data_IF_859702091722
#
_entry.id   IF_859702091722
#
_cell.length_a   1.000
_cell.length_b   1.000
_cell.length_c   1.000
_cell.angle_alpha   90.00
_cell.angle_beta   90.00
_cell.angle_gamma   90.00
#
_symmetry.space_group_name_H-M   'P 1'
#
loop_
_entity.id
_entity.type
_entity.pdbx_description
1 polymer ?
#
# COMPACT_ATOMS: atom_id res chain seq x y z
N UNK A 1 52.61 -9.25 46.86
CA UNK A 1 52.11 -9.07 45.72
C UNK A 1 51.53 -10.04 44.93
N UNK A 2 50.27 -10.21 44.52
CA UNK A 2 49.74 -10.87 43.56
C UNK A 2 49.82 -10.94 42.68
N UNK A 3 50.45 -11.30 41.68
CA UNK A 3 50.48 -11.69 40.27
C UNK A 3 49.40 -12.24 39.51
N UNK A 4 48.46 -10.81 39.18
CA UNK A 4 47.55 -11.63 38.28
C UNK A 4 47.63 -11.92 36.71
N UNK A 5 47.39 -13.15 37.09
CA UNK A 5 48.12 -14.34 35.47
C UNK A 5 47.01 -13.93 34.28
N UNK A 6 47.84 -13.39 33.22
CA UNK A 6 47.45 -12.99 31.94
C UNK A 6 46.07 -14.37 31.25
N UNK A 7 45.62 -15.36 32.14
CA UNK A 7 44.65 -16.16 32.03
C UNK A 7 43.20 -15.59 32.13
N UNK A 8 43.76 -14.80 33.03
CA UNK A 8 42.13 -13.56 33.17
C UNK A 8 41.84 -12.84 31.44
N UNK A 9 42.79 -12.43 31.57
CA UNK A 9 42.49 -11.69 30.12
C UNK A 9 42.09 -12.78 29.12
N UNK A 10 41.92 -13.88 28.84
CA UNK A 10 41.61 -14.49 28.02
C UNK A 10 40.21 -14.77 28.28
N UNK A 11 39.94 -14.67 29.06
CA UNK A 11 38.23 -15.06 29.68
C UNK A 11 37.85 -14.18 29.34
N UNK A 12 38.28 -12.80 29.22
CA UNK A 12 37.43 -11.36 29.03
C UNK A 12 37.56 -10.98 27.12
N UNK A 13 38.00 -12.10 26.72
CA UNK A 13 38.57 -11.86 25.58
C UNK A 13 37.53 -13.03 23.83
N UNK A 14 37.21 -13.77 24.63
CA UNK A 14 36.04 -15.53 24.80
C UNK A 14 34.65 -14.85 25.11
N UNK A 15 34.61 -14.25 25.98
CA UNK A 15 33.58 -13.09 25.51
C UNK A 15 33.75 -11.49 24.80
N UNK A 16 34.02 -12.29 23.72
CA UNK A 16 34.13 -11.00 22.32
C UNK A 16 32.61 -12.01 22.19
N UNK A 17 31.13 -10.97 22.81
CA UNK A 17 30.20 -10.41 22.43
C UNK A 17 29.98 -10.63 20.70
N UNK A 18 30.27 -11.61 20.15
CA UNK A 18 28.94 -12.42 19.19
C UNK A 18 27.81 -11.82 20.13
N UNK A 19 27.39 -10.68 20.49
CA UNK A 19 25.77 -10.98 20.29
C UNK A 19 25.64 -10.91 18.76
N UNK A 20 25.56 -12.02 18.49
CA UNK A 20 24.75 -12.22 17.15
C UNK A 20 23.21 -12.23 18.26
N UNK A 21 22.75 -10.86 17.90
CA UNK A 21 21.64 -10.37 17.68
C UNK A 21 21.24 -11.27 16.77
N UNK A 22 20.70 -12.65 17.48
CA UNK A 22 19.69 -13.36 16.59
C UNK A 22 18.56 -12.51 15.96
N UNK A 23 18.49 -11.69 15.22
CA UNK A 23 17.74 -10.88 14.66
C UNK A 23 16.53 -11.99 14.07
N UNK A 24 15.76 -12.16 15.29
CA UNK A 24 14.64 -13.20 14.76
C UNK A 24 13.85 -12.75 13.32
N UNK A 25 14.30 -13.76 12.32
CA UNK A 25 13.70 -13.43 11.11
C UNK A 25 12.05 -13.70 11.08
N UNK A 26 11.17 -12.79 10.56
CA UNK A 26 9.87 -13.13 10.55
C UNK A 26 9.23 -13.18 9.02
N UNK A 27 9.11 -14.29 8.81
CA UNK A 27 8.41 -14.94 7.36
C UNK A 27 6.93 -14.97 7.14
N UNK A 28 7.08 -13.65 6.34
CA UNK A 28 5.69 -13.27 5.80
C UNK A 28 5.26 -14.40 4.31
N UNK A 29 4.53 -14.54 4.00
CA UNK A 29 4.13 -14.67 2.26
C UNK A 29 4.60 -14.00 1.26
N UNK A 30 4.91 -12.60 1.36
CA UNK A 30 5.61 -12.38 0.01
C UNK A 30 6.63 -11.82 0.68
N UNK A 31 7.16 -11.71 1.79
CA UNK A 31 8.87 -11.12 2.01
C UNK A 31 9.46 -12.00 3.32
N UNK A 32 10.46 -12.06 3.61
CA UNK A 32 10.76 -11.49 5.17
C UNK A 32 11.74 -10.49 5.86
N UNK A 33 11.24 -10.23 6.76
CA UNK A 33 11.95 -9.07 7.86
C UNK A 33 12.87 -9.71 8.56
N UNK A 34 14.12 -9.11 9.15
CA UNK A 34 14.87 -9.31 10.01
C UNK A 34 14.18 -8.53 11.03
N UNK A 35 13.70 -8.74 12.67
CA UNK A 35 12.84 -8.13 13.88
C UNK A 35 14.50 -7.71 14.40
N UNK A 36 14.60 -6.53 14.41
CA UNK A 36 15.46 -6.08 15.48
C UNK A 36 15.15 -6.35 16.94
N UNK A 37 16.47 -6.14 17.53
CA UNK A 37 16.17 -6.42 19.46
C UNK A 37 15.66 -4.95 19.59
N UNK A 38 14.17 -5.39 20.59
CA UNK A 38 13.51 -5.01 21.30
C UNK A 38 11.92 -4.45 20.65
N UNK A 39 12.01 -5.34 19.32
CA UNK A 39 10.65 -4.87 18.55
C UNK A 39 10.03 -6.52 18.76
N UNK A 40 8.91 -6.25 18.60
CA UNK A 40 8.08 -8.24 18.68
C UNK A 40 7.10 -8.01 17.99
N UNK A 41 6.84 -8.80 16.30
CA UNK A 41 6.09 -8.91 15.85
C UNK A 41 4.52 -9.24 16.49
N UNK A 42 3.47 -8.29 16.00
CA UNK A 42 2.39 -9.12 16.58
C UNK A 42 1.71 -10.25 15.80
N UNK A 43 1.34 -11.05 16.79
CA UNK A 43 0.91 -12.34 16.60
C UNK A 43 -0.70 -12.35 15.53
N UNK A 44 -1.31 -11.31 15.68
CA UNK A 44 -2.41 -10.82 15.15
C UNK A 44 -2.36 -10.55 13.59
N UNK A 45 -1.19 -9.73 13.42
CA UNK A 45 -0.83 -9.25 12.09
C UNK A 45 -0.67 -10.36 10.59
N UNK A 46 -1.06 -11.56 10.61
CA UNK A 46 -1.60 -12.44 9.66
C UNK A 46 -3.14 -11.89 9.16
N UNK A 47 -3.87 -10.36 8.92
CA UNK A 47 -4.95 -10.75 8.07
C UNK A 47 -4.26 -10.26 6.80
N UNK A 48 -4.10 -12.07 5.81
CA UNK A 48 -4.23 -12.27 4.80
C UNK A 48 -5.16 -12.13 3.84
N UNK A 49 -5.29 -10.48 3.44
CA UNK A 49 -5.87 -9.90 2.56
C UNK A 49 -5.20 -10.73 1.20
N UNK A 50 -6.16 -11.36 0.15
CA UNK A 50 -5.54 -12.04 -0.85
C UNK A 50 -4.77 -11.84 -1.68
N UNK A 51 -4.20 -10.01 -1.42
CA UNK A 51 -3.05 -9.68 -2.39
C UNK A 51 -2.27 -9.24 -1.41
N UNK A 52 -2.80 -8.34 -0.39
CA UNK A 52 -1.75 -7.60 0.53
C UNK A 52 -1.57 -8.20 1.75
N UNK A 53 0.11 -8.16 2.13
CA UNK A 53 0.77 -8.76 3.16
C UNK A 53 1.46 -8.22 4.08
N UNK A 54 0.84 -7.47 5.12
CA UNK A 54 1.41 -7.04 6.00
C UNK A 54 2.19 -7.63 7.44
N UNK A 55 3.38 -7.08 7.86
CA UNK A 55 3.98 -7.28 9.60
C UNK A 55 3.98 -5.96 10.12
N UNK A 56 3.14 -6.21 11.21
CA UNK A 56 3.15 -5.00 12.34
C UNK A 56 4.36 -5.43 13.31
N UNK A 57 5.75 -4.19 13.64
CA UNK A 57 6.48 -4.33 14.46
C UNK A 57 6.33 -3.32 15.33
N UNK A 58 5.90 -4.10 17.16
CA UNK A 58 5.80 -2.83 17.74
C UNK A 58 7.04 -2.97 19.32
N UNK A 59 7.61 -2.20 19.48
CA UNK A 59 8.27 -1.85 20.86
C UNK A 59 7.91 -2.43 22.22
N UNK A 60 8.46 -3.16 23.13
CA UNK A 60 7.59 -3.66 24.57
C UNK A 60 7.25 -2.59 25.19
N UNK A 61 7.00 -1.16 24.79
CA UNK A 61 6.91 -0.29 24.85
C UNK A 61 5.46 0.44 24.91
N UNK A 62 5.10 0.28 23.75
CA UNK A 62 4.32 0.67 22.65
C UNK A 62 4.72 2.17 22.19
N UNK A 63 6.23 2.17 22.44
CA UNK A 63 6.61 3.49 21.86
C UNK A 63 6.21 3.82 20.24
N UNK A 64 7.06 2.74 19.53
CA UNK A 64 7.54 3.23 18.06
C UNK A 64 7.00 1.43 18.10
N UNK A 65 6.07 1.87 16.56
CA UNK A 65 5.89 0.97 15.93
C UNK A 65 6.10 0.97 14.47
N UNK A 66 6.17 -0.30 13.56
CA UNK A 66 6.39 -0.31 12.04
C UNK A 66 5.40 -1.22 11.49
N UNK A 67 5.13 -0.63 10.62
CA UNK A 67 4.48 -1.33 9.52
C UNK A 67 4.16 -1.09 8.56
N UNK A 68 4.66 -3.16 7.86
CA UNK A 68 5.29 -2.79 6.60
C UNK A 68 4.06 -3.74 5.75
N UNK A 69 3.79 -3.15 4.63
CA UNK A 69 2.89 -4.02 3.81
C UNK A 69 3.64 -4.37 2.56
N UNK A 70 3.16 -5.46 1.44
CA UNK A 70 3.89 -5.23 0.34
C UNK A 70 2.62 -6.06 -0.68
N UNK A 71 3.05 -5.29 -1.58
CA UNK A 71 2.05 -5.74 -2.65
C UNK A 71 2.75 -6.41 -3.88
N UNK A 72 1.75 -7.27 -4.73
CA UNK A 72 3.14 -8.24 -5.59
C UNK A 72 2.82 -7.95 -6.77
N UNK A 73 2.99 -6.51 -7.02
CA UNK A 73 3.28 -5.90 -8.25
C UNK A 73 3.85 -4.65 -8.40
N UNK A 74 4.54 -4.07 -8.83
CA UNK A 74 5.25 -2.69 -8.86
C UNK A 74 4.21 -1.32 -9.58
N UNK A 75 4.19 -0.53 -8.41
CA UNK A 75 4.03 0.68 -8.64
C UNK A 75 4.74 2.19 -9.10
N UNK A 76 4.29 3.23 -8.95
CA UNK A 76 5.35 4.52 -8.65
C UNK A 76 5.08 4.38 -7.54
N UNK A 77 6.56 4.06 -6.87
CA UNK A 77 6.76 4.22 -5.13
C UNK A 77 6.18 5.68 -4.81
N UNK A 78 6.67 7.40 -5.35
CA UNK A 78 5.89 8.50 -4.96
C UNK A 78 4.42 8.59 -5.16
N UNK A 79 3.52 8.20 -6.29
CA UNK A 79 2.15 7.83 -6.47
C UNK A 79 1.75 7.15 -5.31
N UNK A 80 1.96 5.93 -5.21
CA UNK A 80 1.50 5.30 -4.35
C UNK A 80 2.13 5.89 -2.96
N UNK A 81 2.77 6.51 -2.35
CA UNK A 81 2.89 6.82 -1.45
C UNK A 81 2.23 7.85 -0.87
N UNK A 82 2.07 9.13 -1.69
CA UNK A 82 1.46 10.10 -1.92
C UNK A 82 -0.31 9.32 -1.76
N UNK A 83 -0.82 8.87 -2.01
CA UNK A 83 -1.90 8.13 -1.79
C UNK A 83 -2.74 7.23 -0.95
N UNK A 84 -1.32 6.75 -0.41
CA UNK A 84 -1.83 5.69 1.20
C UNK A 84 -1.66 6.79 2.15
N UNK A 85 -0.64 8.17 1.75
CA UNK A 85 -1.23 9.20 3.05
C UNK A 85 -1.78 10.33 2.84
N UNK A 86 -1.56 11.12 1.83
CA UNK A 86 -2.54 12.70 1.57
C UNK A 86 -3.61 12.37 1.14
N UNK A 87 -3.65 11.33 0.01
CA UNK A 87 -4.41 10.60 -0.69
C UNK A 87 -5.82 10.01 -0.12
N UNK A 88 -5.65 9.42 1.16
CA UNK A 88 -6.15 8.95 2.11
C UNK A 88 -6.71 7.38 1.98
N UNK A 89 -6.17 7.07 1.44
CA UNK A 89 -6.29 5.31 0.75
C UNK A 89 -5.82 4.61 1.77
N UNK A 90 -5.31 4.91 3.43
CA UNK A 90 -4.87 4.01 4.58
C UNK A 90 -6.11 4.90 5.34
N UNK A 91 -6.80 4.52 5.79
CA UNK A 91 -8.09 4.75 7.28
C UNK A 91 -7.44 5.04 8.04
N UNK A 92 -6.15 4.22 8.54
CA UNK A 92 -5.47 4.64 9.80
C UNK A 92 -4.97 5.33 9.75
N UNK A 93 -4.36 6.41 8.81
CA UNK A 93 -3.73 7.60 8.90
C UNK A 93 -4.06 8.61 8.18
N UNK A 94 -5.37 8.56 8.09
CA UNK A 94 -6.64 9.46 7.97
C UNK A 94 -6.61 10.69 8.44
N UNK A 95 -6.14 10.38 10.10
CA UNK A 95 -6.09 12.10 11.19
C UNK A 95 -4.96 12.38 11.22
N UNK A 96 -4.12 11.84 10.25
CA UNK A 96 -2.16 12.46 10.10
C UNK A 96 -2.17 13.46 9.56
N UNK A 97 -1.46 14.22 9.62
CA UNK A 97 -1.19 15.69 9.05
C UNK A 97 0.33 15.66 8.15
N UNK A 98 0.03 15.49 6.97
CA UNK A 98 1.66 16.24 6.28
C UNK A 98 1.99 17.40 5.84
N UNK A 99 3.00 17.28 6.18
CA UNK A 99 3.59 18.62 5.63
C UNK A 99 3.80 18.60 3.93
N UNK A 100 3.24 19.83 3.56
CA UNK A 100 2.76 20.07 2.05
C UNK A 100 3.69 19.82 1.41
N UNK A 101 4.99 19.52 1.62
CA UNK A 101 5.97 18.90 0.51
C UNK A 101 5.51 17.81 0.64
N UNK A 102 5.40 17.18 -1.07
CA UNK A 102 5.82 16.12 -1.87
C UNK A 102 6.46 15.23 -1.25
N UNK A 103 5.95 13.60 -1.59
CA UNK A 103 7.01 12.48 -1.07
C UNK A 103 8.95 13.20 -1.54
N UNK A 104 9.41 12.60 -0.66
CA UNK A 104 10.43 13.36 -0.84
C UNK A 104 11.61 12.25 -1.27
N UNK A 105 12.83 11.91 -2.05
CA UNK A 105 13.53 11.03 -2.42
C UNK A 105 14.17 10.22 -0.94
N UNK A 106 14.18 9.12 -0.75
CA UNK A 106 15.38 8.33 0.08
C UNK A 106 16.69 7.27 -0.54
N UNK A 107 17.18 6.94 0.20
CA UNK A 107 18.19 5.45 -0.45
C UNK A 107 18.64 5.02 1.33
N UNK A 108 18.45 3.85 1.35
CA UNK A 108 19.20 2.73 2.42
C UNK A 108 19.96 1.56 1.65
N UNK A 109 20.96 2.06 1.65
CA UNK A 109 21.66 0.70 1.28
C UNK A 109 21.40 0.07 -0.20
N UNK A 110 20.84 -0.48 -0.98
CA UNK A 110 20.38 -1.11 -2.08
C UNK A 110 18.72 -0.25 -2.34
N UNK A 111 18.38 -0.07 -1.22
CA UNK A 111 17.06 0.64 -1.17
C UNK A 111 17.08 1.69 -1.78
N UNK A 112 16.22 2.57 -2.40
CA UNK A 112 15.27 3.71 -3.28
C UNK A 112 14.39 3.82 -3.50
N UNK A 113 13.72 4.92 -3.37
CA UNK A 113 12.09 5.06 -3.30
C UNK A 113 11.75 6.46 -2.79
N UNK A 114 10.57 6.56 -2.11
CA UNK A 114 10.49 7.91 -1.53
C UNK A 114 9.58 7.75 -0.08
N UNK A 115 10.18 9.03 0.47
CA UNK A 115 9.88 9.15 1.71
C UNK A 115 8.45 10.21 2.28
N UNK A 116 8.01 10.40 3.48
CA UNK A 116 7.45 11.39 3.85
C UNK A 116 7.07 11.44 5.32
N UNK A 117 7.58 12.95 6.16
CA UNK A 117 6.84 12.79 7.11
C UNK A 117 5.71 12.68 8.15
N UNK A 118 5.19 12.43 9.03
CA UNK A 118 3.81 12.16 9.55
C UNK A 118 3.75 12.36 10.60
N UNK A 119 2.69 12.95 11.06
CA UNK A 119 2.42 14.04 12.50
C UNK A 119 1.11 14.04 12.37
N UNK A 120 0.28 13.26 13.82
CA UNK A 120 -0.93 13.78 14.14
C UNK A 120 -1.13 13.24 15.03
N UNK A 121 -2.94 12.95 15.82
CA UNK A 121 -3.11 11.90 16.67
C UNK A 121 -4.32 10.70 16.21
N UNK A 122 -3.74 9.56 17.21
CA UNK A 122 -3.97 8.06 16.96
C UNK A 122 -4.82 8.01 18.14
N UNK A 123 -5.73 7.82 18.10
CA UNK A 123 -7.01 7.57 19.45
C UNK A 123 -6.25 8.46 21.15
N UNK A 124 -6.19 9.55 20.58
CA UNK A 124 -6.11 10.68 21.26
C UNK A 124 -4.57 11.13 22.05
N UNK A 125 -3.36 10.25 20.92
CA UNK A 125 -2.04 10.33 21.61
C UNK A 125 -1.52 11.00 20.02
N UNK A 126 -0.82 11.91 20.60
CA UNK A 126 0.11 12.54 19.28
C UNK A 126 1.25 11.62 19.06
N UNK A 127 1.11 11.19 17.56
CA UNK A 127 2.24 10.71 17.21
C UNK A 127 3.06 10.95 15.83
N UNK A 128 4.62 10.77 15.96
CA UNK A 128 5.11 11.41 14.60
C UNK A 128 5.86 10.23 13.70
N UNK A 129 6.11 10.16 12.75
CA UNK A 129 6.44 9.60 12.31
C UNK A 129 6.99 9.66 10.56
N UNK A 130 7.23 8.56 9.93
CA UNK A 130 7.76 8.57 8.62
C UNK A 130 7.21 7.31 8.10
N UNK A 131 6.83 7.89 6.51
CA UNK A 131 5.98 6.62 5.58
C UNK A 131 7.63 6.92 4.48
N UNK A 132 7.38 5.28 4.08
CA UNK A 132 8.34 5.17 2.72
C UNK A 132 7.60 4.19 2.43
N UNK A 133 8.14 4.34 0.48
CA UNK A 133 7.60 3.87 -0.48
C UNK A 133 8.71 3.22 -1.52
N UNK A 134 8.97 2.09 -1.87
CA UNK A 134 9.75 1.53 -2.58
C UNK A 134 9.44 0.44 -3.39
N UNK A 135 10.16 0.09 -4.65
CA UNK A 135 10.21 -1.30 -4.95
C UNK A 135 11.26 -2.11 -5.01
N UNK A 136 10.79 -3.43 -4.85
CA UNK A 136 12.16 -4.39 -5.06
C UNK A 136 11.63 -5.78 -5.36
N UNK A 137 12.01 -6.36 -6.40
CA UNK A 137 11.91 -7.58 -6.54
C UNK A 137 10.53 -8.04 -7.31
N UNK A 138 9.97 -7.60 -8.01
CA UNK A 138 8.16 -7.24 -8.56
C UNK A 138 7.19 -7.07 -7.46
N UNK A 139 7.78 -6.26 -6.35
CA UNK A 139 7.14 -5.98 -5.38
C UNK A 139 7.20 -4.15 -5.20
N UNK A 140 6.18 -3.87 -4.48
CA UNK A 140 5.92 -2.39 -3.96
C UNK A 140 5.82 -2.62 -2.46
N UNK A 141 6.25 -1.75 -1.61
CA UNK A 141 6.20 -1.88 -0.40
C UNK A 141 5.73 -1.33 0.22
N UNK A 142 5.27 -0.47 1.21
CA UNK A 142 5.18 0.34 1.78
C UNK A 142 5.58 0.58 3.37
N UNK A 143 6.14 1.14 3.67
CA UNK A 143 6.35 1.07 5.00
C UNK A 143 6.34 1.94 6.20
N UNK A 144 5.44 1.68 6.88
CA UNK A 144 5.56 3.55 8.03
C UNK A 144 6.06 3.14 9.64
N UNK A 145 6.72 4.49 10.05
CA UNK A 145 6.62 4.19 11.02
C UNK A 145 5.81 5.22 12.17
N UNK A 146 5.34 4.96 13.35
CA UNK A 146 4.75 6.10 14.05
C UNK A 146 5.52 6.09 15.61
N UNK A 147 5.38 6.80 15.94
CA UNK A 147 6.11 6.89 17.49
C UNK A 147 5.74 8.20 18.36
N UNK A 148 5.31 7.74 19.48
CA UNK A 148 4.94 8.34 20.82
C UNK A 148 6.03 9.88 20.85
N UNK A 149 7.34 8.74 20.20
CA UNK A 149 8.62 10.30 20.87
C UNK A 149 8.47 11.24 20.22
N UNK A 150 9.74 12.64 20.22
CA UNK A 150 9.56 13.55 19.56
C UNK A 150 10.26 13.53 17.97
N UNK A 151 10.74 12.34 18.14
CA UNK A 151 11.71 12.11 16.70
C UNK A 151 11.52 10.27 16.26
N UNK A 152 10.72 10.12 14.87
CA UNK A 152 11.07 8.71 14.32
C UNK A 152 12.65 7.98 14.70
N UNK A 153 12.53 7.11 14.61
CA UNK A 153 14.25 6.85 14.92
C UNK A 153 14.70 6.10 13.27
N UNK A 154 15.27 7.11 12.46
CA UNK A 154 15.63 6.88 10.91
C UNK A 154 16.13 5.42 11.04
N UNK A 155 17.26 5.62 12.12
CA UNK A 155 17.97 3.80 11.89
C UNK A 155 17.76 2.81 11.82
N UNK A 156 16.54 2.94 12.93
CA UNK A 156 15.79 1.43 12.65
C UNK A 156 14.89 1.31 11.41
N UNK A 157 14.49 1.95 11.27
CA UNK A 157 13.79 2.54 9.76
C UNK A 157 14.43 1.71 8.71
N UNK A 158 15.80 2.10 9.03
CA UNK A 158 16.97 1.59 7.57
C UNK A 158 16.77 0.50 8.01
N UNK A 159 17.73 -0.11 9.45
CA UNK A 159 17.77 -1.29 9.05
C UNK A 159 16.47 -2.55 9.70
N UNK A 160 15.19 -1.83 9.43
CA UNK A 160 14.16 -2.88 8.75
C UNK A 160 13.94 -3.04 7.32
N UNK A 161 14.15 -1.97 6.53
CA UNK A 161 14.12 -1.75 4.95
C UNK A 161 15.15 -2.14 4.04
N UNK A 162 16.41 -2.53 4.95
CA UNK A 162 17.48 -3.20 4.15
C UNK A 162 17.50 -4.46 4.28
N UNK A 163 16.39 -4.88 5.44
CA UNK A 163 16.74 -6.63 5.80
C UNK A 163 15.42 -7.14 5.33
N UNK A 164 14.37 -6.35 3.81
CA UNK A 164 13.23 -6.77 3.63
C UNK A 164 13.86 -7.71 2.77
N UNK A 165 13.48 -8.77 2.39
CA UNK A 165 13.56 -9.81 1.03
C UNK A 165 12.76 -10.24 0.85
N UNK A 166 12.25 -10.48 -0.60
CA UNK A 166 11.09 -10.33 -1.28
C UNK A 166 10.94 -12.39 -1.32
N UNK A 167 9.69 -12.53 -1.00
CA UNK A 167 9.77 -14.25 -1.97
C UNK A 167 9.29 -14.24 -3.18
N UNK A 168 10.22 -14.16 -3.91
CA UNK A 168 10.17 -14.39 -4.99
C UNK A 168 8.99 -15.72 -6.15
N UNK A 169 9.14 -17.08 -5.33
CA UNK A 169 8.52 -17.82 -5.63
C UNK A 169 7.29 -17.65 -5.20
N UNK A 170 6.45 -16.75 -4.34
CA UNK A 170 5.07 -16.26 -3.84
C UNK A 170 4.73 -15.48 -5.12
N UNK A 171 5.73 -14.39 -5.51
CA UNK A 171 5.05 -13.35 -6.63
C UNK A 171 5.32 -14.11 -7.47
N UNK A 172 5.93 -15.03 -8.43
CA UNK A 172 6.16 -15.41 -9.56
C UNK A 172 4.26 -16.48 -9.58
N UNK A 173 3.53 -16.75 -8.35
CA UNK A 173 2.22 -17.27 -7.94
C UNK A 173 1.56 -16.49 -8.41
N UNK A 174 1.34 -15.29 -8.47
CA UNK A 174 0.05 -14.39 -8.79
C UNK A 174 0.13 -14.42 -10.42
N UNK A 175 -1.16 -14.75 -10.91
CA UNK A 175 -1.10 -14.53 -12.34
C UNK A 175 -2.28 -13.13 -12.87
N UNK A 176 -2.13 -13.19 -13.57
CA UNK A 176 -3.09 -11.97 -13.68
C UNK A 176 -4.69 -11.92 -13.30
N UNK A 177 -5.19 -12.65 -13.47
CA UNK A 177 -6.59 -13.03 -12.49
C UNK A 177 -6.59 -12.68 -11.03
N UNK A 178 -5.40 -13.42 -10.69
CA UNK A 178 -5.15 -13.51 -9.02
C UNK A 178 -4.98 -11.77 -8.95
N UNK A 179 -4.56 -11.36 -9.59
CA UNK A 179 -3.88 -9.65 -8.86
C UNK A 179 -4.76 -9.20 -9.50
N UNK A 180 -5.82 -9.10 -10.24
CA UNK A 180 -6.96 -8.01 -10.48
C UNK A 180 -8.00 -8.32 -9.70
N UNK A 181 -8.32 -9.40 -9.41
CA UNK A 181 -9.49 -10.00 -8.15
C UNK A 181 -8.78 -9.68 -6.66
N UNK A 182 -7.74 -9.50 -6.46
CA UNK A 182 -6.84 -9.50 -5.31
C UNK A 182 -7.39 -7.56 -5.06
N UNK A 183 -7.23 -6.93 -6.26
CA UNK A 183 -7.57 -5.21 -6.17
C UNK A 183 -8.80 -4.47 -6.52
N UNK A 184 -9.38 -6.18 -6.87
CA UNK A 184 -10.98 -5.67 -6.93
C UNK A 184 -11.48 -5.80 -5.16
N UNK A 185 -11.23 -6.87 -4.62
CA UNK A 185 -11.46 -7.27 -3.55
C UNK A 185 -11.06 -6.68 -2.44
N UNK A 186 -10.09 -5.84 -2.62
CA UNK A 186 -9.70 -4.74 -1.51
C UNK A 186 -10.53 -3.04 -1.76
N UNK A 187 -11.05 -3.36 -3.10
CA UNK A 187 -11.51 -1.99 -3.40
C UNK A 187 -13.24 -2.24 -3.03
N UNK A 188 -13.72 -3.40 -2.96
CA UNK A 188 -14.69 -3.82 -1.79
C UNK A 188 -15.16 -3.34 -1.00
N UNK A 189 -14.25 -3.15 -0.23
CA UNK A 189 -13.91 -2.57 1.02
C UNK A 189 -14.48 -1.57 1.52
N UNK A 190 -13.94 -0.47 0.34
CA UNK A 190 -14.48 0.52 0.52
C UNK A 190 -15.68 1.17 0.30
N UNK A 191 -16.52 0.40 -0.65
CA UNK A 191 -17.63 0.67 -1.49
C UNK A 191 -18.79 0.11 -0.19
N UNK A 192 -20.20 1.53 -0.66
CA UNK A 192 -20.51 2.30 -1.43
C UNK A 192 -19.48 3.48 -0.70
N UNK A 193 -19.07 3.81 -2.03
CA UNK A 193 -17.99 5.20 -1.52
C UNK A 193 -18.70 6.64 -2.39
N UNK A 194 -19.19 7.69 -1.87
CA UNK A 194 -19.94 8.82 -2.64
C UNK A 194 -18.37 9.54 -3.32
N UNK A 195 -18.98 9.52 -4.84
CA UNK A 195 -18.09 10.29 -5.71
C UNK A 195 -18.03 12.08 -5.81
N UNK A 196 -19.20 12.20 -5.89
CA UNK A 196 -19.69 13.35 -5.72
C UNK A 196 -21.15 13.60 -5.11
N UNK A 197 -21.67 14.78 -5.39
CA UNK A 197 -22.94 14.66 -4.93
C UNK A 197 -24.67 14.22 -5.20
N UNK A 198 -24.11 13.35 -6.47
CA UNK A 198 -24.96 12.66 -7.22
C UNK A 198 -24.73 11.08 -7.63
N UNK A 199 -23.36 11.07 -7.32
CA UNK A 199 -22.84 9.46 -7.96
C UNK A 199 -22.23 8.66 -6.46
N UNK A 200 -22.61 7.72 -6.65
CA UNK A 200 -22.27 6.92 -5.67
C UNK A 200 -21.21 5.66 -6.09
N UNK A 201 -20.10 5.16 -6.18
CA UNK A 201 -19.59 3.49 -6.41
C UNK A 201 -20.01 3.04 -5.49
N UNK A 202 -20.95 1.87 -6.17
CA UNK A 202 -21.70 1.21 -5.46
C UNK A 202 -21.18 -0.24 -5.48
N UNK A 203 -20.53 -0.68 -6.61
CA UNK A 203 -20.63 -1.93 -6.88
C UNK A 203 -19.14 -2.12 -7.75
N UNK A 204 -18.40 -3.48 -7.59
CA UNK A 204 -17.28 -3.83 -8.98
C UNK A 204 -17.70 -5.32 -9.21
N UNK A 205 -17.77 -5.86 -10.34
CA UNK A 205 -17.48 -7.12 -10.83
C UNK A 205 -16.26 -7.05 -12.15
N UNK A 206 -15.82 -8.20 -11.75
CA UNK A 206 -14.61 -9.00 -12.51
C UNK A 206 -15.26 -9.89 -13.44
N UNK A 207 -15.06 -10.14 -14.42
CA UNK A 207 -15.03 -11.21 -15.66
C UNK A 207 -13.37 -11.72 -16.32
N UNK A 208 -12.93 -12.25 -15.90
CA UNK A 208 -11.69 -12.95 -15.77
C UNK A 208 -12.07 -13.34 -17.34
N UNK A 209 -12.95 -13.66 -17.64
CA UNK A 209 -13.11 -14.67 -19.63
C UNK A 209 -13.27 -13.36 -20.53
N UNK A 210 -13.98 -12.43 -20.43
CA UNK A 210 -13.64 -11.56 -21.44
C UNK A 210 -12.67 -10.02 -20.72
N UNK A 211 -11.36 -10.60 -19.43
CA UNK A 211 -10.73 -9.63 -19.10
C UNK A 211 -11.44 -8.14 -19.00
N UNK A 212 -12.59 -8.14 -18.01
CA UNK A 212 -13.30 -7.08 -17.86
C UNK A 212 -13.45 -6.28 -16.26
N UNK A 213 -13.02 -5.34 -15.60
CA UNK A 213 -13.20 -5.10 -14.71
C UNK A 213 -14.36 -3.99 -14.55
N UNK A 214 -15.68 -4.10 -13.80
CA UNK A 214 -16.73 -3.11 -14.31
C UNK A 214 -17.20 -2.24 -12.58
N UNK A 215 -16.43 -1.05 -12.51
CA UNK A 215 -17.38 -0.07 -11.64
C UNK A 215 -18.51 0.16 -11.69
N UNK A 216 -19.70 0.11 -10.88
CA UNK A 216 -21.22 0.25 -10.76
C UNK A 216 -21.16 1.95 -10.25
N UNK A 217 -21.72 2.49 -10.92
CA UNK A 217 -22.06 4.05 -10.45
C UNK A 217 -23.30 4.36 -10.32
N UNK A 218 -23.66 4.26 -9.17
CA UNK A 218 -25.42 4.52 -8.95
C UNK A 218 -25.41 5.93 -8.81
N UNK A 219 -26.50 6.32 -9.43
CA UNK A 219 -27.13 7.75 -9.46
C UNK A 219 -28.32 8.30 -8.77
N UNK A 220 -28.73 8.82 -8.17
CA UNK A 220 -29.89 9.35 -7.38
C UNK A 220 -30.66 10.07 -8.58
N UNK A 221 -32.61 9.94 -8.59
CA UNK A 221 -33.22 10.50 -9.27
C UNK A 221 -33.94 9.31 -10.09
N UNK A 222 -34.64 9.98 -11.24
CA UNK A 222 -35.21 9.56 -12.29
C UNK A 222 -34.41 9.46 -13.24
N UNK A 223 -34.87 8.64 -14.97
CA UNK A 223 -34.39 8.22 -16.06
C UNK A 223 -34.27 9.34 -16.89
N UNK A 224 -35.01 9.99 -16.46
CA UNK A 224 -35.51 11.70 -17.20
C UNK A 224 -34.39 13.05 -16.95
N UNK A 225 -34.00 12.94 -15.75
CA UNK A 225 -32.99 13.57 -14.97
C UNK A 225 -31.24 13.90 -15.81
N UNK A 226 -31.16 12.35 -16.31
CA UNK A 226 -30.27 11.87 -17.11
C UNK A 226 -30.23 11.81 -18.55
N UNK A 227 -31.44 12.68 -19.35
CA UNK A 227 -31.50 12.72 -20.78
C UNK A 227 -30.03 13.13 -21.15
N UNK A 228 -29.38 12.40 -21.77
CA UNK A 228 -27.64 12.65 -23.03
C UNK A 228 -26.83 12.12 -21.87
N UNK A 229 -27.48 11.44 -21.09
CA UNK A 229 -25.84 10.78 -19.82
C UNK A 229 -24.83 10.01 -21.31
N UNK A 230 -24.84 9.44 -21.72
CA UNK A 230 -24.26 8.80 -23.30
C UNK A 230 -23.35 9.80 -23.77
N UNK A 231 -24.40 11.00 -24.16
CA UNK A 231 -23.27 11.94 -24.66
C UNK A 231 -22.51 12.75 -24.04
N UNK A 232 -22.61 12.94 -23.06
CA UNK A 232 -21.62 13.64 -21.74
C UNK A 232 -20.70 12.36 -21.48
N UNK A 233 -20.92 11.20 -21.08
CA UNK A 233 -19.59 10.28 -20.84
C UNK A 233 -18.93 10.32 -21.81
N UNK A 234 -19.53 9.86 -23.42
CA UNK A 234 -18.60 10.48 -24.31
C UNK A 234 -17.23 11.59 -24.89
N UNK A 235 -18.29 12.72 -24.19
CA UNK A 235 -17.33 13.64 -24.25
C UNK A 235 -16.03 13.68 -23.02
N UNK A 236 -16.76 13.33 -22.28
CA UNK A 236 -15.41 13.15 -21.26
C UNK A 236 -14.73 11.77 -21.47
N UNK A 237 -14.47 10.88 -21.99
CA UNK A 237 -13.78 9.92 -22.31
C UNK A 237 -12.69 10.36 -22.85
N UNK A 238 -12.67 10.92 -23.77
CA UNK A 238 -11.08 11.59 -24.09
C UNK A 238 -10.33 12.41 -22.90
N UNK A 239 -10.67 12.73 -22.29
CA UNK A 239 -9.85 13.20 -21.26
C UNK A 239 -9.82 12.21 -19.85
N UNK A 240 -10.47 11.25 -19.79
CA UNK A 240 -10.35 10.36 -19.13
C UNK A 240 -9.38 9.13 -19.30
N UNK A 241 -9.35 9.07 -21.26
CA UNK A 241 -8.24 8.00 -21.50
C UNK A 241 -6.76 8.82 -21.20
N UNK A 242 -6.50 10.18 -21.22
CA UNK A 242 -5.72 10.47 -21.51
C UNK A 242 -4.82 10.98 -20.05
N UNK A 243 -5.99 10.98 -19.35
CA UNK A 243 -5.38 10.80 -17.03
C UNK A 243 -4.84 9.31 -17.09
N UNK A 244 -5.22 8.21 -17.80
CA UNK A 244 -5.25 7.02 -17.66
C UNK A 244 -3.87 6.53 -18.19
N UNK A 245 -3.74 7.05 -19.51
CA UNK A 245 -1.98 7.04 -20.00
C UNK A 245 -1.29 7.71 -19.61
N UNK A 246 -1.52 8.91 -18.57
CA UNK A 246 -0.07 9.54 -18.21
C UNK A 246 -0.38 8.87 -16.64
N UNK A 247 -0.88 8.01 -16.14
CA UNK A 247 -0.91 7.40 -15.07
C UNK A 247 -0.93 8.34 -13.77
N UNK A 248 -1.84 9.81 -14.14
CA UNK A 248 -2.04 10.60 -13.31
C UNK A 248 -3.26 9.80 -11.95
N UNK A 249 -3.99 8.91 -12.68
CA UNK A 249 -4.56 8.17 -11.50
C UNK A 249 -3.68 7.04 -11.11
N UNK A 250 -4.21 6.98 -9.79
CA UNK A 250 -3.56 6.27 -9.31
C UNK A 250 -3.86 4.85 -7.75
N UNK A 251 -5.26 4.57 -8.69
CA UNK A 251 -6.06 3.67 -8.00
C UNK A 251 -5.26 2.37 -8.55
N UNK A 252 -5.29 1.24 -7.74
CA UNK A 252 -4.53 0.39 -7.99
C UNK A 252 -5.79 -0.35 -8.76
N UNK A 253 -6.71 -0.44 -8.73
CA UNK A 253 -8.21 -1.15 -9.93
C UNK A 253 -7.96 -0.88 -10.92
N UNK A 254 -7.55 0.58 -11.46
CA UNK A 254 -6.90 0.92 -12.41
C UNK A 254 -5.96 0.04 -12.98
N UNK A 255 -4.57 0.84 -12.46
CA UNK A 255 -3.51 0.53 -12.69
C UNK A 255 -3.40 -0.81 -13.06
N UNK A 256 -3.69 -2.02 -11.91
CA UNK A 256 -3.04 -3.22 -12.10
C UNK A 256 -4.04 -3.90 -13.09
N UNK A 257 -5.47 -3.87 -13.01
CA UNK A 257 -5.99 -4.14 -14.68
C UNK A 257 -5.78 -3.94 -15.76
N UNK A 258 -5.15 -2.53 -16.18
CA UNK A 258 -4.91 -2.39 -17.40
C UNK A 258 -3.79 -2.72 -17.82
N UNK A 259 -2.75 -2.61 -17.15
CA UNK A 259 -0.73 -3.22 -16.85
C UNK A 259 -1.37 -5.07 -17.13
N UNK A 260 -2.02 -5.78 -16.59
CA UNK A 260 -2.53 -7.01 -16.48
C UNK A 260 -3.51 -6.84 -18.11
N UNK A 261 -3.89 -6.10 -18.89
CA UNK A 261 -4.66 -6.18 -19.84
C UNK A 261 -6.11 -6.71 -19.72
N UNK A 262 -6.81 -5.99 -18.89
CA UNK A 262 -8.25 -6.00 -18.49
C UNK A 262 -8.65 -4.51 -18.95
N UNK A 263 -10.08 -4.77 -19.79
CA UNK A 263 -10.59 -3.44 -19.99
C UNK A 263 -11.33 -3.05 -19.16
N UNK A 264 -11.37 -1.51 -18.53
CA UNK A 264 -12.20 -1.02 -17.28
C UNK A 264 -13.18 -0.56 -18.04
N UNK A 265 -14.40 -1.00 -17.03
CA UNK A 265 -16.26 -0.46 -17.25
C UNK A 265 -16.51 0.25 -16.34
N UNK A 266 -17.54 1.25 -16.80
CA UNK A 266 -18.13 2.01 -15.76
C UNK A 266 -19.56 1.97 -16.25
N UNK A 267 -20.25 1.18 -15.02
CA UNK A 267 -22.26 1.61 -15.36
C UNK A 267 -22.74 2.10 -15.02
N UNK A 268 -23.23 2.91 -15.18
CA UNK A 268 -24.11 4.03 -14.48
C UNK A 268 -25.83 3.63 -14.68
N UNK A 269 -26.02 3.71 -13.13
CA UNK A 269 -27.99 2.62 -12.96
C UNK A 269 -27.99 3.80 -12.25
N UNK A 270 -29.55 3.88 -12.08
CA UNK A 270 -29.82 4.34 -10.95
C UNK A 270 -30.51 3.17 -9.86
N UNK A 271 -30.24 3.94 -8.42
CA UNK A 271 -30.40 3.49 -6.97
C UNK A 271 -31.83 1.99 -7.53
N UNK A 272 -32.33 1.89 -8.33
CA UNK A 272 -33.37 1.00 -8.17
C UNK A 272 -32.88 0.19 -9.16
N UNK A 273 -31.69 0.02 -9.96
CA UNK A 273 -31.00 -1.45 -10.71
C UNK A 273 -31.22 -0.44 -12.24
N UNK A 274 -32.29 0.28 -12.14
CA UNK A 274 -32.12 0.85 -13.83
C UNK A 274 -31.20 1.34 -14.48
N UNK A 275 -30.61 0.88 -15.51
CA UNK A 275 -29.19 0.76 -16.57
C UNK A 275 -29.82 1.87 -17.05
N UNK A 276 -28.70 2.81 -17.16
CA UNK A 276 -28.28 4.41 -17.88
C UNK A 276 -27.70 4.59 -18.88
N UNK A 277 -26.17 4.45 -18.53
CA UNK A 277 -25.67 4.69 -19.69
C UNK A 277 -23.99 3.14 -19.23
N UNK A 278 -23.34 3.20 -20.55
CA UNK A 278 -21.89 2.22 -19.62
C UNK A 278 -20.82 3.07 -20.91
N UNK A 279 -19.83 3.12 -20.28
CA UNK A 279 -18.47 3.75 -20.59
C UNK A 279 -17.48 2.25 -20.71
N UNK A 280 -16.77 1.84 -21.64
CA UNK A 280 -15.74 1.20 -21.84
C UNK A 280 -14.07 1.22 -22.44
N UNK A 281 -13.61 1.23 -21.33
CA UNK A 281 -11.62 1.76 -21.90
C UNK A 281 -10.96 0.17 -22.09
N UNK A 282 -10.43 0.84 -22.94
CA UNK A 282 -9.78 -0.91 -23.31
C UNK A 282 -8.19 -0.80 -23.28
N UNK A 283 -7.36 -1.23 -22.56
CA UNK A 283 -6.26 -1.53 -22.32
C UNK A 283 -5.29 -0.81 -23.58
N UNK A 284 -5.40 -0.83 -24.40
CA UNK A 284 -4.69 -0.40 -25.58
C UNK A 284 -5.12 0.77 -25.75
N UNK A 285 -5.85 1.63 -25.21
CA UNK A 285 -6.74 2.86 -25.50
C UNK A 285 -5.76 3.88 -24.11
N UNK A 286 -5.46 2.94 -23.25
CA UNK A 286 -4.55 3.57 -21.67
C UNK A 286 -3.08 3.09 -22.03
N UNK A 287 -2.41 2.88 -23.02
CA UNK A 287 -0.97 2.38 -23.26
C UNK A 287 -0.14 3.37 -24.08
#
# INVERSE_FOLDING_TARGET
MKKISLLSILTLLLITIASCSHSERYDARLFSVEVPDGLEPDEDSENNYTLINYVQLTDTADNNTYVIMAFPFEGNPEAVLHNQTVGGGNPALAAMHYPASRPEPFKFGRREGYEIAMSGVIEGIDVVGTGYCFNTDGCTFFVYNLTKEATPDAKMSRKIIESISVNTDEIESYDAERLVEGVADMARLNIPLRIDELTTWSGITTDHNKREVVMVMTLDGEASDYAGIDEHLASLRGAMVENLREGRDTDWLILVATDQGYSLGYDYVLTDGTPLASLRVSPDEVK
#
